data_IF_128180683337
#
_entry.id   IF_128180683337
#
_cell.length_a   1.000
_cell.length_b   1.000
_cell.length_c   1.000
_cell.angle_alpha   90.00
_cell.angle_beta   90.00
_cell.angle_gamma   90.00
#
_symmetry.space_group_name_H-M   'P 1'
#
loop_
_entity.id
_entity.type
_entity.pdbx_description
1 polymer ?
#
# COMPACT_ATOMS: atom_id res chain seq x y z
N UNK A 1 21.73 79.31 -12.76
CA UNK A 1 22.68 80.02 -11.64
C UNK A 1 21.59 80.26 -10.39
N UNK A 2 22.97 80.69 -9.25
CA UNK A 2 22.56 80.73 -8.48
C UNK A 2 22.22 79.39 -7.56
N UNK A 3 22.56 79.32 -6.79
CA UNK A 3 22.55 79.88 -5.11
C UNK A 3 23.96 79.58 -4.83
N UNK A 4 24.99 79.63 -4.68
CA UNK A 4 26.13 79.11 -3.56
C UNK A 4 25.84 80.10 -2.08
N UNK A 5 24.91 78.90 -1.74
CA UNK A 5 24.59 78.92 0.15
C UNK A 5 25.52 78.75 0.87
N UNK A 6 26.10 80.42 1.47
CA UNK A 6 26.86 80.62 2.38
C UNK A 6 27.40 79.67 3.31
N UNK A 7 28.46 78.96 2.98
CA UNK A 7 28.89 78.29 4.18
C UNK A 7 29.47 79.27 5.52
N UNK A 8 28.82 80.62 5.55
CA UNK A 8 29.38 81.66 6.69
C UNK A 8 28.08 80.84 7.99
N UNK A 9 27.14 80.38 7.73
CA UNK A 9 26.01 79.94 8.64
C UNK A 9 26.21 79.36 9.88
N UNK A 10 27.12 78.47 10.14
CA UNK A 10 27.26 77.15 11.20
C UNK A 10 28.66 77.63 12.37
N UNK A 11 29.21 79.07 12.23
CA UNK A 11 30.13 78.47 13.34
C UNK A 11 29.78 79.76 14.29
N UNK A 12 28.81 80.82 14.59
CA UNK A 12 28.78 81.64 15.30
C UNK A 12 27.20 81.34 16.11
N UNK A 13 27.10 80.86 17.19
CA UNK A 13 25.20 81.45 17.55
C UNK A 13 25.37 83.09 18.11
N UNK A 14 24.25 83.52 16.80
CA UNK A 14 23.88 85.61 17.23
C UNK A 14 23.66 85.63 18.25
N UNK A 15 24.56 86.60 18.87
CA UNK A 15 24.31 87.43 19.82
C UNK A 15 23.28 88.27 19.32
N UNK A 16 22.11 87.80 20.51
CA UNK A 16 20.90 89.07 20.50
C UNK A 16 21.31 90.24 21.23
N UNK A 17 21.44 91.30 20.78
CA UNK A 17 21.27 92.61 21.45
C UNK A 17 20.30 93.47 22.03
N UNK A 18 19.74 92.72 23.45
CA UNK A 18 19.08 93.74 23.76
C UNK A 18 18.34 95.02 24.29
N UNK A 19 17.59 95.68 24.28
CA UNK A 19 17.60 97.65 24.26
C UNK A 19 17.91 97.27 25.65
N UNK A 20 19.10 99.02 26.14
CA UNK A 20 19.09 99.23 27.81
C UNK A 20 17.88 99.33 28.14
N UNK A 21 18.08 98.87 29.91
CA UNK A 21 17.16 99.50 31.00
C UNK A 21 15.40 99.28 31.27
N UNK A 22 15.77 98.09 31.39
CA UNK A 22 14.61 96.96 32.77
C UNK A 22 14.87 96.29 33.30
N UNK A 23 14.97 96.17 34.75
CA UNK A 23 15.39 95.76 35.73
C UNK A 23 13.90 94.85 35.87
N UNK A 24 14.57 93.53 36.25
CA UNK A 24 13.70 91.87 36.84
C UNK A 24 13.34 91.68 37.43
N UNK A 25 12.12 91.02 37.76
CA UNK A 25 11.44 90.74 38.88
C UNK A 25 11.06 89.02 38.50
N UNK A 26 11.37 87.96 38.88
CA UNK A 26 11.08 86.48 38.61
C UNK A 26 10.45 86.61 37.18
N UNK A 27 10.71 85.25 36.35
CA UNK A 27 9.62 84.92 34.87
C UNK A 27 9.19 83.52 35.91
N UNK A 28 8.07 83.36 35.63
CA UNK A 28 6.99 82.27 34.96
C UNK A 28 7.39 82.04 34.11
N UNK A 29 7.31 80.39 33.52
CA UNK A 29 6.87 79.63 32.68
C UNK A 29 6.91 80.07 31.13
N UNK A 30 7.83 81.15 30.46
CA UNK A 30 7.66 81.25 29.05
C UNK A 30 9.01 82.32 28.87
N UNK A 31 10.03 82.34 29.36
CA UNK A 31 10.79 83.21 29.33
C UNK A 31 12.48 81.90 28.17
N UNK A 32 13.24 82.79 27.80
CA UNK A 32 14.49 82.02 27.24
C UNK A 32 15.36 81.75 28.81
N UNK A 33 15.47 80.27 28.63
CA UNK A 33 16.40 79.29 29.83
C UNK A 33 17.17 80.39 30.59
N UNK A 34 17.15 80.94 31.75
CA UNK A 34 18.25 81.21 32.42
C UNK A 34 19.46 81.55 31.71
N UNK A 35 20.71 82.39 31.35
CA UNK A 35 21.99 82.34 30.59
C UNK A 35 22.73 81.11 31.14
N UNK A 36 22.26 80.87 32.36
CA UNK A 36 23.22 79.83 33.24
C UNK A 36 22.94 78.10 32.26
N UNK A 37 21.52 77.93 31.38
CA UNK A 37 21.07 76.89 31.33
C UNK A 37 22.04 76.75 29.95
N UNK A 38 22.09 77.58 29.30
CA UNK A 38 22.94 77.66 27.98
C UNK A 38 24.95 77.66 28.43
N UNK A 39 25.12 77.65 29.71
CA UNK A 39 26.72 77.55 29.78
C UNK A 39 27.24 76.40 29.83
N UNK A 40 28.63 76.18 28.54
CA UNK A 40 29.25 74.63 28.91
C UNK A 40 29.28 74.52 30.01
N UNK A 41 29.39 72.95 30.03
CA UNK A 41 29.90 71.93 31.55
C UNK A 41 31.36 72.30 31.98
N UNK A 42 32.11 73.34 30.77
CA UNK A 42 33.40 73.58 31.30
C UNK A 42 33.93 74.71 31.63
N UNK A 43 32.81 75.67 31.86
CA UNK A 43 32.77 77.24 31.99
C UNK A 43 32.46 77.28 33.80
N UNK A 44 32.64 78.19 34.34
CA UNK A 44 32.72 78.23 36.08
C UNK A 44 30.98 78.82 36.00
N UNK A 45 30.29 78.63 36.57
CA UNK A 45 28.92 79.89 37.35
C UNK A 45 29.34 80.99 37.77
N UNK A 46 29.08 82.08 36.75
CA UNK A 46 29.65 83.02 37.33
C UNK A 46 28.55 83.76 38.37
N UNK A 47 28.96 83.55 39.85
CA UNK A 47 28.99 83.82 40.68
C UNK A 47 29.17 85.74 40.99
N UNK A 48 28.18 86.15 41.43
CA UNK A 48 28.56 87.77 41.85
C UNK A 48 28.93 87.65 43.44
N UNK A 49 29.67 88.46 43.95
CA UNK A 49 29.95 88.41 45.02
C UNK A 49 29.16 89.03 45.80
N UNK A 50 28.69 87.89 46.59
CA UNK A 50 27.22 88.34 47.53
C UNK A 50 28.07 88.86 49.06
N UNK A 51 26.94 89.56 49.83
CA UNK A 51 27.58 89.29 51.27
C UNK A 51 27.50 87.83 52.02
N UNK A 52 27.59 87.55 52.92
CA UNK A 52 27.78 86.38 53.97
C UNK A 52 26.25 86.26 53.83
N UNK A 53 26.09 84.85 53.82
CA UNK A 53 24.34 84.70 53.80
C UNK A 53 23.69 85.41 53.05
N UNK A 54 23.70 85.73 51.69
CA UNK A 54 23.06 86.37 50.66
C UNK A 54 22.83 85.75 49.45
N UNK A 55 23.72 84.79 49.55
CA UNK A 55 23.78 84.01 48.33
C UNK A 55 24.03 82.00 48.61
N UNK A 56 22.99 81.38 48.91
CA UNK A 56 23.22 80.02 48.97
C UNK A 56 22.77 79.59 47.89
N UNK A 57 23.75 78.12 47.08
CA UNK A 57 23.26 77.22 46.41
C UNK A 57 23.16 76.06 47.21
N UNK A 58 21.97 75.32 46.29
CA UNK A 58 21.28 74.33 47.03
C UNK A 58 21.22 73.02 46.14
N UNK A 59 21.08 72.00 46.24
CA UNK A 59 20.92 70.86 45.42
C UNK A 59 19.98 69.77 45.45
N UNK A 60 19.85 69.29 45.96
CA UNK A 60 18.75 68.29 46.36
C UNK A 60 17.42 68.79 47.64
N UNK A 61 16.47 68.28 47.84
CA UNK A 61 15.82 68.22 49.52
C UNK A 61 16.53 67.15 50.23
N UNK A 62 16.09 67.47 51.65
CA UNK A 62 16.60 66.83 52.62
C UNK A 62 16.19 65.08 52.33
N UNK A 63 17.07 64.34 52.53
CA UNK A 63 16.77 62.91 52.42
C UNK A 63 16.32 62.56 50.85
N UNK A 64 16.66 63.27 49.72
CA UNK A 64 16.79 62.79 48.47
C UNK A 64 18.23 62.26 47.85
N UNK A 65 18.47 61.19 46.96
CA UNK A 65 20.21 61.43 46.64
C UNK A 65 19.99 62.43 45.51
N UNK A 66 21.70 63.13 45.59
CA UNK A 66 21.84 64.15 44.91
C UNK A 66 22.24 63.49 43.15
N UNK A 67 22.43 61.98 42.79
CA UNK A 67 22.71 61.14 41.81
C UNK A 67 21.70 60.38 41.75
N UNK A 68 20.64 60.12 41.15
CA UNK A 68 19.53 58.81 40.94
C UNK A 68 20.15 58.89 39.58
N UNK A 69 20.70 57.75 38.91
CA UNK A 69 20.07 56.94 37.86
C UNK A 69 19.35 56.29 37.16
N UNK A 70 18.66 57.23 35.85
CA UNK A 70 17.08 56.13 35.45
C UNK A 70 17.31 55.33 34.90
N UNK A 71 18.82 54.30 34.85
CA UNK A 71 18.67 53.05 34.03
C UNK A 71 18.31 52.60 35.59
N UNK A 72 17.02 52.14 35.74
CA UNK A 72 16.63 51.44 36.65
C UNK A 72 17.25 49.94 37.37
N UNK A 73 17.73 49.27 35.87
CA UNK A 73 18.20 47.72 35.39
C UNK A 73 19.07 47.45 35.08
N UNK A 74 20.32 48.56 35.29
CA UNK A 74 21.47 48.16 34.00
C UNK A 74 22.36 49.11 34.96
N UNK A 75 23.95 48.53 35.27
CA UNK A 75 25.11 49.34 35.41
C UNK A 75 25.69 49.83 34.33
N UNK A 76 25.96 51.72 34.53
CA UNK A 76 26.64 52.04 33.58
C UNK A 76 27.76 51.98 33.82
N UNK A 77 28.14 51.66 33.02
CA UNK A 77 30.13 51.36 32.67
C UNK A 77 30.66 52.54 31.64
N UNK A 78 29.86 53.75 31.69
CA UNK A 78 30.04 54.89 31.01
C UNK A 78 31.37 55.60 31.78
N UNK A 79 31.00 55.87 33.22
CA UNK A 79 32.31 55.97 33.70
C UNK A 79 32.78 55.35 34.82
N UNK A 80 33.90 54.80 34.33
CA UNK A 80 33.77 53.38 35.52
C UNK A 80 34.85 53.75 36.54
N UNK A 81 35.39 55.39 36.58
CA UNK A 81 35.85 55.45 37.44
C UNK A 81 35.60 56.73 38.75
N UNK A 82 33.77 57.00 38.01
CA UNK A 82 33.26 57.24 39.07
C UNK A 82 33.15 58.97 39.13
N UNK A 83 33.45 59.61 38.16
CA UNK A 83 33.85 61.07 38.28
C UNK A 83 33.22 61.84 37.70
N UNK A 84 31.82 61.70 37.64
CA UNK A 84 30.62 62.51 37.92
C UNK A 84 30.04 62.54 39.24
N UNK A 85 30.27 61.33 39.50
CA UNK A 85 29.20 61.38 41.49
C UNK A 85 30.54 61.29 42.06
N UNK A 86 30.04 62.12 43.13
CA UNK A 86 30.99 62.58 44.56
C UNK A 86 30.35 61.19 45.78
N UNK A 87 31.39 60.48 45.75
CA UNK A 87 31.17 59.30 46.54
C UNK A 87 31.02 59.41 47.64
N UNK A 88 31.64 60.92 48.53
CA UNK A 88 31.07 61.24 49.69
C UNK A 88 30.09 60.93 50.30
N UNK A 89 29.81 60.27 51.48
CA UNK A 89 28.36 60.18 52.47
C UNK A 89 27.73 61.10 52.95
N UNK A 90 26.94 62.09 52.67
CA UNK A 90 26.48 63.04 53.13
C UNK A 90 25.02 62.53 54.19
N UNK A 91 24.80 62.56 55.28
CA UNK A 91 23.78 61.78 56.09
C UNK A 91 22.55 62.80 55.82
N UNK A 92 22.41 64.12 55.36
CA UNK A 92 21.27 64.86 54.96
C UNK A 92 20.89 64.19 53.33
N UNK A 93 21.33 64.00 52.56
CA UNK A 93 20.82 63.14 51.24
C UNK A 93 20.26 61.70 51.49
N UNK A 94 20.71 61.02 52.79
CA UNK A 94 20.33 59.65 52.66
C UNK A 94 18.44 59.21 53.00
N UNK A 95 17.89 58.90 52.28
CA UNK A 95 16.85 58.23 52.03
C UNK A 95 16.35 57.77 53.26
N UNK A 96 17.22 56.77 54.12
CA UNK A 96 16.73 56.27 55.27
C UNK A 96 16.67 56.86 56.27
N UNK A 97 17.24 58.03 56.44
CA UNK A 97 17.53 58.98 57.74
C UNK A 97 16.06 59.85 57.39
N UNK A 98 15.20 59.83 56.38
CA UNK A 98 13.70 60.73 56.46
C UNK A 98 13.32 60.78 57.89
N UNK A 99 12.71 59.92 58.03
CA UNK A 99 12.29 59.51 59.40
C UNK A 99 12.93 59.86 60.34
N UNK A 100 14.19 60.07 60.95
CA UNK A 100 15.25 60.78 61.49
C UNK A 100 14.95 62.47 61.76
N UNK A 101 15.40 62.66 60.02
CA UNK A 101 15.78 64.01 60.20
C UNK A 101 14.43 64.92 59.71
N UNK A 102 13.47 63.89 59.97
CA UNK A 102 12.06 64.60 60.17
C UNK A 102 11.38 65.16 61.54
N UNK A 103 11.91 64.40 62.51
CA UNK A 103 11.51 64.88 63.76
C UNK A 103 11.85 66.83 63.93
N UNK A 104 10.19 67.05 64.75
CA UNK A 104 11.07 68.81 64.54
C UNK A 104 12.00 69.20 65.05
N UNK A 105 12.43 68.51 66.28
CA UNK A 105 13.50 69.24 66.91
C UNK A 105 14.81 69.01 66.44
N UNK A 106 15.11 67.85 65.34
CA UNK A 106 16.09 67.83 64.63
C UNK A 106 15.77 68.96 63.35
N UNK A 107 14.78 69.08 63.10
CA UNK A 107 14.28 69.68 61.60
C UNK A 107 14.98 71.90 62.37
N UNK A 108 14.47 71.77 63.58
CA UNK A 108 14.59 72.76 64.27
C UNK A 108 16.05 73.36 64.22
N UNK A 109 16.92 72.27 64.82
CA UNK A 109 18.34 71.74 64.97
C UNK A 109 19.28 72.41 63.41
N UNK A 110 18.26 71.53 62.93
CA UNK A 110 19.31 71.72 61.06
C UNK A 110 19.17 72.78 60.34
N UNK A 111 18.02 73.72 61.03
CA UNK A 111 17.99 75.13 60.42
C UNK A 111 18.79 76.17 61.26
N UNK A 112 18.48 76.20 62.94
CA UNK A 112 19.65 77.04 63.11
C UNK A 112 20.81 76.60 63.22
N UNK A 113 21.26 75.43 62.29
CA UNK A 113 22.96 75.62 62.40
C UNK A 113 23.22 75.67 60.87
N UNK A 114 22.11 76.09 59.81
CA UNK A 114 22.55 76.81 58.58
C UNK A 114 22.97 75.39 57.84
N UNK A 115 22.60 73.93 58.24
CA UNK A 115 22.50 73.20 57.63
C UNK A 115 21.40 72.31 56.07
N UNK A 116 20.37 73.00 56.50
CA UNK A 116 19.39 73.04 55.56
C UNK A 116 18.81 74.56 55.17
N UNK A 117 18.12 74.76 54.39
CA UNK A 117 17.44 75.99 54.12
C UNK A 117 16.25 76.20 54.42
N UNK A 118 15.34 77.23 54.44
CA UNK A 118 14.09 77.22 55.24
C UNK A 118 12.94 76.16 54.31
N UNK A 119 13.77 76.22 52.80
CA UNK A 119 13.00 75.67 52.07
C UNK A 119 13.13 73.76 51.61
N UNK A 120 14.04 73.18 52.81
CA UNK A 120 14.13 72.15 53.08
C UNK A 120 15.17 71.40 52.16
N UNK A 121 16.25 72.59 51.38
CA UNK A 121 16.76 72.02 50.93
C UNK A 121 18.50 71.95 50.87
N UNK A 122 19.79 71.11 50.76
CA UNK A 122 20.95 71.13 50.93
C UNK A 122 21.48 71.92 50.65
N UNK A 123 21.76 73.26 51.68
CA UNK A 123 22.94 73.62 50.81
C UNK A 123 24.15 73.15 50.58
N UNK A 124 25.10 73.70 49.51
CA UNK A 124 25.91 73.65 49.16
C UNK A 124 27.61 74.20 48.90
N UNK A 125 28.15 73.98 48.11
CA UNK A 125 29.23 74.74 47.63
C UNK A 125 29.59 75.28 46.32
N UNK A 126 29.86 75.97 45.60
CA UNK A 126 29.87 76.19 44.08
C UNK A 126 30.29 74.89 43.27
N UNK A 127 31.11 74.42 43.69
CA UNK A 127 32.01 72.97 43.08
C UNK A 127 30.89 71.85 42.93
N UNK A 128 30.03 71.54 44.14
CA UNK A 128 28.76 70.45 44.11
C UNK A 128 27.78 70.74 43.71
N UNK A 129 27.39 72.52 43.56
CA UNK A 129 26.38 72.89 42.24
C UNK A 129 26.40 72.71 40.60
N UNK A 130 27.73 72.87 40.40
CA UNK A 130 28.32 72.61 39.14
C UNK A 130 28.34 70.94 39.06
N UNK A 131 29.38 70.26 39.80
CA UNK A 131 28.74 68.65 39.64
C UNK A 131 27.31 68.39 39.77
N UNK A 132 26.67 69.12 40.12
CA UNK A 132 24.79 68.39 40.19
C UNK A 132 24.29 68.68 38.82
N UNK A 133 24.75 70.12 38.54
CA UNK A 133 24.18 70.72 37.36
C UNK A 133 24.59 69.68 36.22
N UNK A 134 25.88 68.74 35.99
CA UNK A 134 26.64 68.27 35.10
C UNK A 134 25.93 66.61 34.97
N UNK A 135 25.62 66.48 35.88
CA UNK A 135 25.42 65.05 36.21
C UNK A 135 24.13 65.42 35.69
N UNK A 136 23.00 65.92 35.95
CA UNK A 136 21.33 66.00 35.52
C UNK A 136 21.13 66.24 33.86
N UNK A 137 22.38 67.06 33.23
CA UNK A 137 22.29 66.92 31.48
C UNK A 137 22.51 65.68 31.37
N UNK A 138 23.76 64.70 31.56
CA UNK A 138 24.05 63.69 30.72
C UNK A 138 22.89 62.78 31.24
N UNK A 139 21.73 62.76 32.34
CA UNK A 139 20.79 62.15 32.63
C UNK A 139 20.03 62.48 31.66
N UNK A 140 19.39 63.56 31.04
CA UNK A 140 18.80 64.14 30.05
C UNK A 140 19.64 63.65 28.38
N UNK A 141 20.62 63.27 28.27
CA UNK A 141 21.06 63.06 27.06
C UNK A 141 21.02 61.46 27.03
N UNK A 142 21.17 61.14 28.12
CA UNK A 142 20.80 59.17 27.73
C UNK A 142 19.04 58.91 27.41
N UNK A 143 18.40 59.41 28.18
CA UNK A 143 17.18 59.38 27.52
C UNK A 143 16.71 59.39 26.52
N UNK A 144 17.27 60.64 25.86
CA UNK A 144 16.96 60.84 24.02
C UNK A 144 17.48 59.68 23.21
N UNK A 145 18.74 59.08 23.78
CA UNK A 145 19.14 58.14 22.43
C UNK A 145 18.39 56.57 22.63
N UNK A 146 18.10 56.14 23.25
CA UNK A 146 17.11 54.72 23.40
C UNK A 146 15.88 54.41 22.46
N UNK A 147 15.53 55.41 22.16
CA UNK A 147 13.90 54.68 20.92
C UNK A 147 14.61 54.26 19.88
N UNK A 148 15.53 54.88 19.21
CA UNK A 148 16.42 54.65 17.48
C UNK A 148 17.14 53.63 17.51
N UNK A 149 17.80 52.78 18.45
CA UNK A 149 18.79 51.60 18.67
C UNK A 149 17.86 50.27 18.54
N UNK A 150 16.90 50.28 19.58
CA UNK A 150 15.89 49.09 19.72
C UNK A 150 15.17 48.40 18.24
N UNK A 151 14.61 49.73 17.54
CA UNK A 151 13.90 49.50 16.57
C UNK A 151 14.11 48.51 15.22
N UNK A 152 15.81 49.51 15.16
CA UNK A 152 16.66 48.43 14.26
C UNK A 152 16.98 47.25 14.07
N UNK A 153 17.38 46.98 15.75
CA UNK A 153 17.66 45.55 15.73
C UNK A 153 16.30 44.69 15.72
N UNK A 154 15.08 45.40 16.01
CA UNK A 154 13.62 44.53 15.89
C UNK A 154 13.46 43.96 14.45
N UNK A 155 13.87 44.97 13.56
CA UNK A 155 13.73 44.94 11.85
C UNK A 155 14.45 43.91 11.35
N UNK A 156 15.39 44.04 11.55
CA UNK A 156 16.68 42.90 11.20
C UNK A 156 16.60 41.56 11.50
N UNK A 157 16.65 41.61 12.79
CA UNK A 157 15.68 40.17 13.22
C UNK A 157 14.93 39.49 12.40
N UNK A 158 13.82 39.92 12.22
CA UNK A 158 12.14 39.56 11.71
C UNK A 158 12.97 39.23 9.94
N UNK A 159 13.99 40.19 9.24
CA UNK A 159 14.29 39.89 7.58
C UNK A 159 14.73 38.80 7.99
N UNK A 160 16.00 38.07 8.78
CA UNK A 160 16.24 37.25 8.88
C UNK A 160 15.75 36.17 8.98
N UNK A 161 14.46 35.91 10.04
CA UNK A 161 13.59 35.17 10.05
C UNK A 161 13.14 34.52 8.69
N UNK A 162 12.30 35.32 8.38
CA UNK A 162 11.94 35.39 7.04
C UNK A 162 12.94 34.66 5.68
N UNK A 163 13.73 34.96 5.71
CA UNK A 163 14.77 34.41 4.60
C UNK A 163 15.04 32.87 4.93
N UNK A 164 15.22 32.91 6.22
CA UNK A 164 15.27 31.47 6.92
C UNK A 164 14.21 30.12 6.48
N UNK A 165 13.02 30.61 6.56
CA UNK A 165 11.61 30.05 6.36
C UNK A 165 11.24 29.63 5.38
N UNK A 166 11.77 30.75 4.09
CA UNK A 166 11.29 30.21 2.89
C UNK A 166 12.31 29.36 2.41
N UNK A 167 13.58 29.23 2.73
CA UNK A 167 14.75 28.53 2.14
C UNK A 167 14.30 27.18 3.02
N UNK A 168 13.65 26.55 4.01
CA UNK A 168 13.34 25.53 4.78
C UNK A 168 12.17 24.63 4.14
N UNK A 169 11.54 25.63 3.25
CA UNK A 169 10.01 25.40 2.84
C UNK A 169 10.29 24.82 1.47
N UNK A 170 11.36 25.74 0.74
CA UNK A 170 12.07 24.61 -0.48
C UNK A 170 12.66 23.67 -0.33
N UNK A 171 13.98 23.50 0.47
CA UNK A 171 14.06 22.11 0.85
C UNK A 171 13.39 21.26 0.73
N UNK A 172 11.81 21.24 1.77
CA UNK A 172 11.24 20.42 2.22
C UNK A 172 10.10 19.83 0.88
N UNK A 173 9.94 21.12 0.14
CA UNK A 173 9.27 20.32 -1.11
C UNK A 173 10.16 19.55 -2.46
N UNK A 174 11.34 20.10 -2.45
CA UNK A 174 12.47 19.02 -2.76
C UNK A 174 12.80 18.31 -2.69
N UNK A 175 12.30 17.81 -0.90
CA UNK A 175 12.73 16.41 -0.26
C UNK A 175 11.46 15.38 -0.75
N UNK A 176 10.61 15.96 -0.71
CA UNK A 176 9.07 15.06 -1.01
C UNK A 176 8.62 15.09 -2.00
N UNK A 177 9.37 15.68 -3.27
CA UNK A 177 9.27 15.47 -4.98
C UNK A 177 10.43 14.32 -5.28
N UNK A 178 11.70 14.46 -4.33
CA UNK A 178 12.62 13.54 -4.70
C UNK A 178 11.75 11.83 -3.74
N UNK A 179 10.70 12.07 -2.86
CA UNK A 179 10.17 10.76 -2.19
C UNK A 179 9.59 10.10 -2.80
N UNK A 180 8.49 11.01 -3.17
CA UNK A 180 7.13 10.25 -4.42
C UNK A 180 7.88 9.93 -5.56
N UNK A 181 9.01 11.13 -6.12
CA UNK A 181 9.82 9.90 -7.80
C UNK A 181 10.11 8.55 -7.11
N UNK A 182 10.87 8.67 -5.96
CA UNK A 182 11.33 7.03 -5.57
C UNK A 182 10.28 6.02 -5.48
N UNK A 183 9.28 6.55 -4.75
CA UNK A 183 8.27 5.52 -4.64
C UNK A 183 7.30 4.77 -5.88
N UNK A 184 7.28 5.85 -6.55
CA UNK A 184 6.67 5.69 -8.04
C UNK A 184 7.57 4.65 -8.75
N UNK A 185 8.93 4.84 -8.80
CA UNK A 185 9.77 3.90 -9.19
C UNK A 185 9.80 2.46 -8.67
N UNK A 186 9.43 2.74 -7.40
CA UNK A 186 9.52 1.46 -6.89
C UNK A 186 8.32 0.14 -7.02
N UNK A 187 7.40 0.80 -6.99
CA UNK A 187 5.80 0.56 -7.67
C UNK A 187 5.87 -0.18 -8.75
N UNK A 188 6.54 0.80 -10.01
CA UNK A 188 6.64 0.57 -11.59
C UNK A 188 7.41 -0.68 -11.08
N UNK A 189 8.43 -1.02 -10.56
CA UNK A 189 9.64 -2.06 -10.70
C UNK A 189 9.17 -3.11 -10.09
N UNK A 190 8.06 -3.41 -9.33
CA UNK A 190 7.28 -4.37 -8.48
C UNK A 190 6.34 -4.98 -9.23
N UNK A 191 5.06 -4.06 -9.87
CA UNK A 191 4.85 -4.15 -11.12
C UNK A 191 5.56 -5.00 -12.48
N UNK A 192 6.50 -4.64 -13.05
CA UNK A 192 7.49 -5.24 -13.54
C UNK A 192 7.85 -6.60 -13.40
N UNK A 193 8.20 -6.89 -11.91
CA UNK A 193 8.49 -8.01 -11.43
C UNK A 193 7.25 -9.05 -11.32
N UNK A 194 5.98 -8.70 -11.20
CA UNK A 194 5.09 -9.29 -11.25
C UNK A 194 4.45 -9.87 -12.57
N UNK A 195 4.41 -8.94 -13.22
CA UNK A 195 4.03 -9.25 -14.64
C UNK A 195 5.44 -9.76 -15.60
N UNK A 196 6.61 -10.26 -15.51
CA UNK A 196 7.73 -10.91 -15.28
C UNK A 196 7.11 -12.95 -15.07
N UNK A 197 6.76 -12.23 -13.39
CA UNK A 197 6.22 -13.33 -13.02
C UNK A 197 5.36 -14.30 -13.83
N UNK A 198 4.66 -13.45 -14.20
CA UNK A 198 2.87 -13.92 -14.65
C UNK A 198 3.26 -14.80 -16.23
N UNK A 199 3.53 -13.99 -16.61
CA UNK A 199 4.43 -14.18 -18.01
C UNK A 199 5.31 -15.41 -17.96
N UNK A 200 5.85 -15.79 -16.92
CA UNK A 200 6.94 -17.20 -16.81
C UNK A 200 6.03 -18.22 -16.76
N UNK A 201 4.83 -18.31 -15.26
CA UNK A 201 3.75 -18.78 -15.46
C UNK A 201 2.93 -18.93 -16.90
N UNK A 202 2.59 -18.09 -17.50
CA UNK A 202 1.88 -18.13 -18.36
C UNK A 202 2.54 -19.34 -19.64
N UNK A 203 3.75 -19.29 -19.93
CA UNK A 203 4.76 -19.93 -20.81
C UNK A 203 4.66 -21.22 -20.21
N UNK A 204 5.35 -21.57 -18.83
CA UNK A 204 4.96 -22.67 -17.82
C UNK A 204 3.83 -23.58 -18.60
N UNK A 205 2.26 -22.78 -18.30
CA UNK A 205 1.11 -23.51 -18.45
C UNK A 205 1.09 -23.32 -19.92
N UNK A 206 1.63 -22.92 -20.72
CA UNK A 206 1.28 -23.23 -22.10
C UNK A 206 1.91 -24.41 -22.18
N UNK A 207 3.26 -24.54 -22.29
CA UNK A 207 4.33 -26.39 -21.97
C UNK A 207 3.61 -27.52 -21.44
N UNK A 208 2.88 -27.00 -20.35
CA UNK A 208 2.38 -28.31 -19.60
C UNK A 208 0.81 -27.97 -20.67
N UNK A 209 0.29 -27.79 -20.34
CA UNK A 209 -1.09 -27.83 -21.78
C UNK A 209 -0.70 -28.53 -22.78
N UNK A 210 0.62 -28.19 -23.64
CA UNK A 210 1.41 -28.45 -24.86
C UNK A 210 1.87 -30.44 -24.51
N UNK A 211 1.79 -30.58 -23.27
CA UNK A 211 2.04 -31.95 -23.24
C UNK A 211 1.33 -32.62 -22.73
N UNK A 212 0.40 -32.59 -21.81
CA UNK A 212 -0.94 -32.82 -21.70
C UNK A 212 -1.69 -33.38 -23.55
N UNK A 213 -1.92 -32.41 -23.92
CA UNK A 213 -2.26 -32.35 -25.46
C UNK A 213 -2.01 -34.07 -26.06
N UNK A 214 -0.21 -33.85 -25.94
CA UNK A 214 0.09 -35.15 -26.71
C UNK A 214 0.40 -36.43 -26.07
N UNK A 215 -0.04 -36.17 -24.68
CA UNK A 215 -0.32 -37.73 -23.63
C UNK A 215 -1.66 -38.00 -24.21
N UNK A 216 -2.12 -37.17 -24.47
CA UNK A 216 -3.56 -37.55 -25.06
C UNK A 216 -4.31 -37.77 -26.37
N UNK A 217 -2.78 -37.54 -27.18
CA UNK A 217 -3.52 -37.60 -28.73
C UNK A 217 -2.37 -39.43 -28.49
N UNK A 218 -1.30 -39.54 -27.74
CA UNK A 218 -0.73 -40.61 -27.37
C UNK A 218 -1.92 -41.96 -27.18
N UNK A 219 -1.98 -41.60 -25.59
CA UNK A 219 -3.61 -42.42 -25.37
C UNK A 219 -4.30 -42.53 -25.96
N UNK A 220 -5.01 -41.72 -27.34
CA UNK A 220 -5.92 -41.68 -27.96
C UNK A 220 -5.76 -42.84 -29.65
N UNK A 221 -4.40 -42.63 -29.81
CA UNK A 221 -3.51 -43.67 -31.14
C UNK A 221 -3.58 -45.15 -30.34
N UNK A 222 -3.46 -44.94 -28.53
CA UNK A 222 -3.24 -46.35 -28.29
C UNK A 222 -4.68 -46.68 -27.96
N UNK A 223 -5.41 -46.07 -27.71
CA UNK A 223 -7.02 -46.77 -27.94
C UNK A 223 -7.69 -47.17 -29.34
N UNK A 224 -6.86 -46.48 -30.06
CA UNK A 224 -7.08 -46.71 -31.84
C UNK A 224 -6.50 -48.28 -32.03
N UNK A 225 -5.28 -48.23 -31.72
CA UNK A 225 -5.33 -49.43 -31.60
C UNK A 225 -5.15 -50.55 -31.41
N UNK A 226 -5.36 -50.54 -30.28
CA UNK A 226 -6.44 -51.67 -29.32
C UNK A 226 -7.29 -51.77 -30.11
N UNK A 227 -8.36 -51.21 -30.19
CA UNK A 227 -10.23 -51.04 -30.86
C UNK A 227 -9.47 -52.02 -32.29
N UNK A 228 -8.17 -51.47 -33.39
CA UNK A 228 -8.16 -52.45 -34.38
C UNK A 228 -7.49 -53.68 -34.14
N UNK A 229 -6.59 -53.80 -33.00
CA UNK A 229 -6.29 -55.24 -33.04
C UNK A 229 -7.66 -56.36 -32.48
N UNK A 230 -8.64 -55.64 -31.63
CA UNK A 230 -9.44 -56.14 -31.15
C UNK A 230 -10.96 -56.36 -32.41
N UNK A 231 -11.05 -55.49 -33.28
CA UNK A 231 -11.45 -56.26 -34.42
C UNK A 231 -11.02 -57.05 -34.81
N UNK A 232 -10.03 -56.67 -35.37
CA UNK A 232 -8.79 -58.15 -36.43
C UNK A 232 -9.13 -59.26 -35.74
N UNK A 233 -9.33 -59.81 -34.10
CA UNK A 233 -9.06 -60.42 -32.96
C UNK A 233 -11.08 -61.20 -33.16
N UNK A 234 -11.77 -60.00 -33.12
CA UNK A 234 -13.20 -60.45 -33.64
C UNK A 234 -13.35 -61.26 -34.85
N UNK A 235 -13.02 -60.84 -36.40
CA UNK A 235 -12.58 -61.08 -37.41
C UNK A 235 -12.30 -62.44 -37.38
N UNK A 236 -10.96 -63.04 -37.02
CA UNK A 236 -10.65 -64.33 -36.75
C UNK A 236 -11.28 -65.10 -36.04
N UNK A 237 -11.99 -64.60 -34.97
CA UNK A 237 -13.09 -65.48 -34.22
C UNK A 237 -14.42 -65.85 -35.00
N UNK A 238 -14.64 -64.94 -35.73
CA UNK A 238 -16.18 -65.38 -36.48
C UNK A 238 -15.56 -66.43 -37.62
N UNK A 239 -14.31 -66.15 -38.29
CA UNK A 239 -13.46 -66.84 -39.37
C UNK A 239 -13.46 -68.21 -38.92
N UNK A 240 -13.00 -68.60 -37.96
CA UNK A 240 -12.94 -69.90 -37.06
C UNK A 240 -14.03 -70.54 -36.82
N UNK A 241 -15.22 -69.92 -36.06
CA UNK A 241 -16.45 -70.12 -36.12
C UNK A 241 -17.16 -70.67 -37.48
N UNK A 242 -16.53 -69.89 -38.77
CA UNK A 242 -17.75 -70.62 -39.79
C UNK A 242 -16.74 -71.33 -40.11
N UNK A 243 -15.80 -71.43 -40.16
CA UNK A 243 -14.76 -73.07 -40.66
C UNK A 243 -15.92 -74.06 -39.49
N UNK A 244 -15.52 -73.84 -38.38
CA UNK A 244 -16.32 -74.88 -37.18
C UNK A 244 -17.51 -75.63 -38.03
N UNK A 245 -18.58 -74.25 -37.81
CA UNK A 245 -19.66 -74.68 -38.40
C UNK A 245 -19.92 -75.39 -39.90
N UNK A 246 -19.14 -74.67 -40.98
CA UNK A 246 -18.83 -75.52 -42.38
C UNK A 246 -18.73 -77.48 -41.71
N UNK A 247 -17.51 -77.40 -40.79
CA UNK A 247 -16.87 -78.82 -40.72
C UNK A 247 -17.64 -80.04 -40.23
N UNK A 248 -18.71 -79.05 -38.65
CA UNK A 248 -19.88 -79.52 -37.86
C UNK A 248 -21.05 -80.09 -39.47
N UNK A 249 -21.32 -78.77 -40.33
CA UNK A 249 -22.52 -79.31 -40.88
C UNK A 249 -22.51 -80.86 -42.26
N UNK A 250 -20.96 -80.62 -42.27
CA UNK A 250 -20.33 -81.31 -43.21
C UNK A 250 -20.29 -82.94 -42.71
N UNK A 251 -19.74 -82.80 -40.90
CA UNK A 251 -19.86 -83.97 -40.24
C UNK A 251 -21.52 -85.05 -40.20
N UNK A 252 -22.18 -83.70 -39.97
CA UNK A 252 -23.92 -84.18 -40.06
C UNK A 252 -24.34 -84.69 -41.09
N UNK A 253 -23.92 -83.96 -42.75
CA UNK A 253 -24.04 -84.66 -44.03
C UNK A 253 -23.60 -86.41 -44.09
N UNK A 254 -22.04 -86.13 -44.02
CA UNK A 254 -22.03 -87.31 -43.67
C UNK A 254 -22.90 -88.50 -43.15
N UNK A 255 -23.30 -87.98 -41.84
CA UNK A 255 -23.93 -89.09 -40.95
C UNK A 255 -25.18 -89.74 -41.72
N UNK A 256 -25.85 -88.58 -41.96
CA UNK A 256 -27.28 -88.73 -42.59
C UNK A 256 -26.93 -89.61 -44.35
N UNK A 257 -25.98 -89.36 -44.64
CA UNK A 257 -25.67 -90.13 -45.81
C UNK A 257 -25.42 -91.63 -45.72
N UNK A 258 -24.23 -92.29 -44.60
CA UNK A 258 -23.99 -93.16 -44.05
C UNK A 258 -25.66 -94.20 -43.18
N UNK A 259 -27.07 -93.33 -42.55
CA UNK A 259 -27.99 -93.20 -42.05
C UNK A 259 -28.92 -93.75 -43.33
N UNK A 260 -28.77 -93.05 -44.42
CA UNK A 260 -29.82 -93.35 -45.69
C UNK A 260 -28.90 -94.59 -46.49
N UNK A 261 -27.65 -94.94 -46.59
CA UNK A 261 -27.07 -96.31 -47.01
C UNK A 261 -27.82 -97.58 -46.05
N UNK A 262 -27.58 -97.13 -44.99
CA UNK A 262 -28.02 -98.43 -43.70
C UNK A 262 -29.69 -98.62 -44.27
N UNK A 263 -30.37 -97.30 -44.33
CA UNK A 263 -31.22 -97.96 -44.54
C UNK A 263 -32.19 -98.35 -45.67
N UNK A 264 -31.04 -98.43 -46.89
CA UNK A 264 -31.54 -98.47 -48.23
C UNK A 264 -30.62 -100.20 -47.97
N UNK A 265 -29.83 -100.67 -47.10
CA UNK A 265 -29.55 -101.76 -47.20
C UNK A 265 -30.61 -102.55 -46.13
N UNK A 266 -31.13 -102.07 -45.17
CA UNK A 266 -32.50 -102.74 -44.60
C UNK A 266 -34.04 -103.17 -45.51
N UNK A 267 -33.66 -102.11 -46.11
CA UNK A 267 -34.91 -102.12 -47.30
C UNK A 267 -34.74 -103.49 -48.19
N UNK A 268 -33.41 -103.24 -49.23
CA UNK A 268 -33.19 -104.27 -50.02
C UNK A 268 -33.20 -105.80 -49.23
N UNK A 269 -32.68 -105.94 -48.03
CA UNK A 269 -32.74 -106.73 -47.26
C UNK A 269 -34.04 -107.63 -47.15
N UNK A 270 -35.05 -106.51 -46.77
CA UNK A 270 -36.82 -106.53 -46.50
C UNK A 270 -37.10 -107.06 -47.90
N UNK A 271 -36.62 -106.49 -49.09
CA UNK A 271 -37.35 -106.70 -50.22
C UNK A 271 -36.68 -108.19 -50.72
N UNK A 272 -35.36 -108.46 -50.50
CA UNK A 272 -34.87 -109.81 -51.07
C UNK A 272 -35.49 -110.77 -50.24
N UNK A 273 -35.86 -110.80 -49.36
CA UNK A 273 -36.55 -111.73 -48.33
C UNK A 273 -37.93 -111.87 -48.71
N UNK A 274 -38.95 -111.17 -49.05
CA UNK A 274 -40.14 -111.05 -49.87
C UNK A 274 -40.42 -111.52 -50.53
N UNK A 275 -39.50 -111.35 -51.80
CA UNK A 275 -38.73 -112.36 -52.58
C UNK A 275 -38.99 -113.71 -52.58
N UNK A 276 -38.51 -114.33 -51.84
CA UNK A 276 -37.75 -115.73 -50.97
C UNK A 276 -38.94 -115.82 -51.11
N UNK A 277 -39.99 -115.12 -50.04
CA UNK A 277 -40.89 -115.61 -50.02
C UNK A 277 -42.36 -116.29 -50.83
N UNK A 278 -42.09 -115.00 -51.56
CA UNK A 278 -42.86 -115.25 -52.98
C UNK A 278 -42.48 -116.24 -53.45
N UNK A 279 -40.92 -116.41 -54.12
CA UNK A 279 -40.83 -118.21 -54.86
C UNK A 279 -40.69 -119.15 -53.81
N UNK A 280 -40.85 -119.20 -52.79
CA UNK A 280 -41.36 -120.35 -52.23
C UNK A 280 -42.99 -120.49 -51.97
N UNK A 281 -43.57 -119.52 -52.04
CA UNK A 281 -45.41 -119.83 -52.37
C UNK A 281 -45.54 -120.13 -53.60
N UNK A 282 -44.55 -119.44 -55.11
CA UNK A 282 -44.97 -119.68 -55.92
C UNK A 282 -44.34 -121.74 -56.38
N UNK A 283 -43.30 -122.03 -56.31
CA UNK A 283 -42.87 -123.07 -56.35
C UNK A 283 -44.00 -124.46 -55.54
N UNK A 284 -44.05 -123.49 -53.74
CA UNK A 284 -45.36 -124.35 -53.55
C UNK A 284 -46.58 -125.28 -54.29
N UNK A 285 -46.81 -123.57 -55.25
CA UNK A 285 -48.26 -123.64 -55.92
C UNK A 285 -47.84 -124.76 -56.87
N UNK A 286 -46.74 -124.72 -57.94
CA UNK A 286 -46.20 -125.18 -58.99
C UNK A 286 -46.56 -126.89 -58.31
N UNK A 287 -45.92 -127.03 -57.49
CA UNK A 287 -46.32 -128.38 -56.47
C UNK A 287 -47.38 -129.24 -56.52
N UNK A 288 -48.20 -128.14 -56.08
CA UNK A 288 -49.67 -128.44 -55.90
C UNK A 288 -50.79 -128.41 -57.50
N UNK A 289 -50.00 -127.59 -58.23
CA UNK A 289 -50.75 -127.65 -59.12
C UNK A 289 -49.87 -128.90 -60.06
N UNK A 290 -48.66 -129.50 -60.17
CA UNK A 290 -48.15 -130.56 -60.42
C UNK A 290 -48.94 -132.31 -59.99
N UNK A 291 -49.50 -131.91 -58.52
CA UNK A 291 -49.80 -132.87 -58.05
C UNK A 291 -51.52 -132.88 -58.55
N UNK A 292 -52.09 -132.20 -58.92
CA UNK A 292 -53.64 -131.94 -58.81
C UNK A 292 -53.39 -132.58 -60.45
N UNK A 293 -52.44 -132.43 -61.47
CA UNK A 293 -52.82 -132.96 -62.45
C UNK A 293 -52.56 -134.35 -62.98
N UNK A 294 -51.56 -134.77 -61.96
CA UNK A 294 -51.39 -136.58 -61.28
C UNK A 294 -52.46 -137.17 -61.10
N UNK A 295 -53.21 -136.36 -60.09
CA UNK A 295 -54.75 -137.35 -59.62
C UNK A 295 -55.55 -136.96 -60.52
N UNK A 296 -55.80 -135.99 -61.99
CA UNK A 296 -56.49 -135.66 -62.75
C UNK A 296 -56.40 -136.73 -63.76
N UNK A 297 -55.05 -137.11 -64.28
CA UNK A 297 -54.12 -137.79 -65.30
C UNK A 297 -54.94 -139.46 -64.50
N UNK A 298 -54.37 -139.84 -63.24
CA UNK A 298 -54.84 -140.87 -62.49
C UNK A 298 -56.38 -141.42 -62.45
N UNK A 299 -57.11 -139.83 -62.20
CA UNK A 299 -58.66 -140.20 -62.79
C UNK A 299 -59.12 -140.67 -63.88
N UNK A 300 -58.57 -139.93 -64.78
CA UNK A 300 -58.65 -139.66 -66.32
C UNK A 300 -58.46 -141.88 -67.09
N UNK A 301 -56.95 -142.13 -66.67
CA UNK A 301 -56.47 -143.85 -66.70
C UNK A 301 -57.58 -144.13 -65.91
N UNK A 302 -58.03 -144.06 -64.67
CA UNK A 302 -59.51 -144.83 -64.06
C UNK A 302 -60.72 -144.64 -64.98
N UNK A 303 -61.21 -143.78 -65.14
CA UNK A 303 -62.06 -143.58 -66.34
C UNK A 303 -61.97 -144.39 -67.80
N UNK A 304 -60.49 -144.17 -68.25
CA UNK A 304 -60.28 -145.19 -69.13
C UNK A 304 -60.53 -146.77 -68.79
N UNK A 305 -59.81 -147.17 -67.61
CA UNK A 305 -59.87 -148.55 -67.32
C UNK A 305 -61.36 -149.14 -66.93
N UNK A 306 -62.31 -148.18 -66.83
CA UNK A 306 -63.61 -148.57 -66.33
C UNK A 306 -64.38 -148.77 -67.66
N UNK A 307 -64.01 -147.39 -68.92
CA UNK A 307 -64.48 -147.60 -70.40
C UNK A 307 -64.30 -148.94 -71.15
N UNK A 308 -62.90 -149.60 -70.53
CA UNK A 308 -62.75 -150.88 -70.98
C UNK A 308 -62.81 -152.38 -70.74
N UNK A 309 -63.49 -151.66 -69.14
CA UNK A 309 -64.27 -152.92 -68.15
C UNK A 309 -65.43 -152.92 -68.88
N UNK A 310 -66.47 -151.64 -69.02
CA UNK A 310 -67.42 -151.53 -69.69
C UNK A 310 -67.79 -152.46 -70.95
N UNK A 311 -66.84 -151.63 -71.95
CA UNK A 311 -66.47 -152.66 -73.01
C UNK A 311 -66.34 -153.90 -73.01
N UNK A 312 -65.95 -154.75 -72.18
CA UNK A 312 -65.57 -155.62 -72.33
C UNK A 312 -66.93 -156.65 -71.65
N UNK A 313 -67.86 -156.17 -70.69
CA UNK A 313 -68.57 -156.39 -70.38
C UNK A 313 -70.06 -156.21 -71.39
N UNK A 314 -69.84 -155.17 -72.34
CA UNK A 314 -70.60 -155.28 -73.59
C UNK A 314 -70.59 -156.07 -74.32
N UNK A 315 -69.31 -156.46 -74.85
CA UNK A 315 -68.69 -157.84 -75.62
C UNK A 315 -68.75 -158.80 -74.78
N UNK A 316 -69.06 -159.45 -73.63
CA UNK A 316 -69.35 -160.44 -73.26
C UNK A 316 -71.00 -160.52 -73.19
N UNK A 317 -71.84 -159.66 -73.06
CA UNK A 317 -73.29 -159.35 -73.15
C UNK A 317 -73.66 -159.82 -74.76
N UNK A 318 -72.67 -159.46 -75.90
CA UNK A 318 -73.44 -159.61 -76.89
C UNK A 318 -73.23 -161.03 -77.46
N UNK A 319 -71.92 -161.72 -76.98
CA UNK A 319 -71.72 -163.34 -76.94
C UNK A 319 -72.08 -163.98 -76.61
N UNK A 320 -73.29 -163.65 -75.24
CA UNK A 320 -74.10 -164.22 -75.04
C UNK A 320 -75.70 -164.26 -76.09
N UNK A 321 -75.72 -163.26 -76.80
CA UNK A 321 -77.08 -163.01 -77.15
C UNK A 321 -76.46 -163.80 -79.17
N UNK A 322 -75.77 -164.47 -78.93
CA UNK A 322 -75.80 -165.63 -79.90
C UNK A 322 -75.75 -166.59 -79.71
#
# INVERSE_FOLDING_TARGET
MSERRSLDRLLLPRMRTEPEGVKLLVPESSAPLPRWQTLPLDAKFPVIPAAKDEMTFVTTKICQPAYRSTQHETFDLSDPYNRTMQTEYTALRDPYLKDFLAKPHIRKQLLEQNLVTPSGKVPCTVRDFNNYRNFLRRQALIKNKEPETLTRATENRNLILRQTKMKAELVSVEVKCKSLKAQQMLKEAEEEKQQQFWRKQAVEAEKEQKRLEEERKAHNELVKKRRERWMEKQREIREKEEIARKEHDQKVLQIELEAQEKLNKVDAMRQYKQQLMETRRRQQWHQKRQYQMQVLEEAMMQQKRVEIEIEMRRRQYEDKMT
#
